data_IF_373706816282
#
_entry.id   IF_373706816282
#
_cell.length_a   1.000
_cell.length_b   1.000
_cell.length_c   1.000
_cell.angle_alpha   90.00
_cell.angle_beta   90.00
_cell.angle_gamma   90.00
#
_symmetry.space_group_name_H-M   'P 1'
#
loop_
_entity.id
_entity.type
_entity.pdbx_description
1 polymer ?
#
# COMPACT_ATOMS: atom_id res chain seq x y z
N UNK A 1 23.10 -3.21 -2.99
CA UNK A 1 23.37 -4.93 -3.50
C UNK A 1 23.70 -5.50 -4.97
N UNK A 2 24.12 -6.52 -5.25
CA UNK A 2 23.59 -7.06 -6.12
C UNK A 2 23.92 -8.23 -6.35
N UNK A 3 23.09 -9.25 -7.10
CA UNK A 3 22.46 -10.28 -7.08
C UNK A 3 23.21 -11.35 -8.00
N UNK A 4 23.34 -12.89 -7.78
CA UNK A 4 23.91 -13.40 -8.64
C UNK A 4 23.50 -13.36 -9.94
N UNK A 5 22.76 -12.62 -10.69
CA UNK A 5 22.83 -12.38 -11.84
C UNK A 5 23.27 -10.87 -12.56
N UNK A 6 23.68 -10.11 -11.43
CA UNK A 6 24.27 -9.02 -11.74
C UNK A 6 23.66 -8.01 -11.68
N UNK A 7 22.40 -8.13 -11.32
CA UNK A 7 21.28 -6.55 -11.05
C UNK A 7 21.22 -5.89 -9.89
N UNK A 8 21.55 -4.23 -9.66
CA UNK A 8 21.52 -4.18 -9.08
C UNK A 8 20.29 -3.64 -7.78
N UNK A 9 20.77 -4.35 -6.74
CA UNK A 9 18.91 -4.38 -6.24
C UNK A 9 18.69 -2.88 -5.07
N UNK A 10 18.08 -1.38 -5.43
CA UNK A 10 18.03 -0.79 -4.78
C UNK A 10 16.80 -0.01 -4.28
N UNK A 11 15.74 -1.19 -4.89
CA UNK A 11 14.59 -1.59 -4.03
C UNK A 11 14.01 -2.43 -3.10
N UNK A 12 13.29 -2.20 -2.19
CA UNK A 12 12.98 -3.57 -1.19
C UNK A 12 11.08 -2.95 -0.78
N UNK A 13 10.34 -4.33 -0.52
CA UNK A 13 9.37 -3.97 -0.59
C UNK A 13 9.23 -4.62 1.30
N UNK A 14 8.71 -4.27 1.85
CA UNK A 14 8.73 -4.57 3.60
C UNK A 14 7.07 -5.15 3.96
N UNK A 15 6.67 -6.33 4.13
CA UNK A 15 5.72 -6.48 4.63
C UNK A 15 6.01 -6.62 6.49
N UNK A 16 5.11 -4.81 6.73
CA UNK A 16 5.04 -4.82 8.19
C UNK A 16 3.67 -5.62 8.96
N UNK A 17 3.26 -6.25 8.36
CA UNK A 17 1.83 -7.35 8.89
C UNK A 17 0.83 -8.01 7.67
N UNK A 18 0.82 -9.17 8.09
CA UNK A 18 -0.36 -9.71 7.94
C UNK A 18 -1.57 -9.67 7.81
N UNK A 19 -1.86 -8.55 8.58
CA UNK A 19 -3.03 -8.10 8.96
C UNK A 19 -4.13 -6.97 8.22
N UNK A 20 -5.25 -7.25 7.52
CA UNK A 20 -5.91 -6.25 6.81
C UNK A 20 -7.41 -6.05 7.33
N UNK A 21 -7.45 -4.58 7.49
CA UNK A 21 -9.34 -4.60 7.79
C UNK A 21 -10.29 -4.55 6.56
N UNK A 22 -9.59 -5.43 5.48
CA UNK A 22 -10.56 -5.62 4.23
C UNK A 22 -9.95 -6.96 4.07
N UNK A 23 -11.22 -7.88 3.06
CA UNK A 23 -11.32 -9.07 2.73
C UNK A 23 -11.54 -8.97 0.98
N UNK A 24 -10.54 -8.84 0.76
CA UNK A 24 -10.74 -8.42 -1.38
C UNK A 24 -10.77 -9.93 -1.30
N UNK A 25 -11.77 -9.94 -2.60
CA UNK A 25 -11.93 -11.63 -2.99
C UNK A 25 -11.02 -12.63 -3.32
N UNK A 26 -9.96 -11.41 -4.13
CA UNK A 26 -8.44 -11.36 -4.89
C UNK A 26 -7.40 -11.74 -4.49
N UNK A 27 -7.58 -11.51 -2.80
CA UNK A 27 -6.61 -11.29 -1.94
C UNK A 27 -6.84 -12.39 -0.52
N UNK A 28 -7.60 -12.36 0.17
CA UNK A 28 -7.36 -12.95 1.24
C UNK A 28 -9.04 -13.59 1.65
N UNK A 29 -9.09 -14.83 1.66
CA UNK A 29 -10.15 -15.79 3.00
C UNK A 29 -11.06 -14.78 3.49
N UNK A 30 -12.20 -15.05 3.60
CA UNK A 30 -12.66 -14.30 4.75
C UNK A 30 -12.54 -14.50 6.14
N UNK A 31 -12.03 -15.85 6.63
CA UNK A 31 -11.57 -16.39 7.60
C UNK A 31 -9.94 -16.61 8.16
N UNK A 32 -9.29 -16.38 7.36
CA UNK A 32 -8.18 -16.04 7.44
C UNK A 32 -7.43 -16.29 8.72
N UNK A 33 -6.72 -17.37 9.45
CA UNK A 33 -5.91 -17.36 9.91
C UNK A 33 -4.77 -16.77 9.95
N UNK A 34 -4.55 -15.82 11.01
CA UNK A 34 -3.34 -14.81 10.98
C UNK A 34 -2.19 -15.46 11.85
N UNK A 35 -0.95 -14.77 11.17
CA UNK A 35 0.45 -15.27 12.23
C UNK A 35 0.07 -14.78 13.97
N UNK A 36 0.59 -15.91 14.87
CA UNK A 36 0.63 -15.14 16.19
C UNK A 36 1.82 -14.10 16.30
N UNK A 37 1.31 -12.99 17.07
CA UNK A 37 2.15 -11.95 17.24
C UNK A 37 3.87 -12.18 17.33
N UNK A 38 3.81 -12.95 18.43
CA UNK A 38 5.47 -13.64 18.03
C UNK A 38 5.86 -14.05 16.75
N UNK A 39 5.28 -14.43 15.99
CA UNK A 39 5.48 -14.61 14.76
C UNK A 39 6.13 -13.66 13.77
N UNK A 40 6.01 -12.25 14.01
CA UNK A 40 5.78 -11.44 12.97
C UNK A 40 6.77 -10.45 13.90
N UNK A 41 8.26 -9.71 13.03
CA UNK A 41 8.98 -9.50 13.45
C UNK A 41 8.67 -8.08 14.18
N UNK A 42 8.95 -7.52 15.21
CA UNK A 42 8.34 -5.79 16.18
C UNK A 42 8.89 -5.18 14.98
N UNK A 43 8.54 -3.44 15.21
CA UNK A 43 8.66 -2.26 14.49
C UNK A 43 10.07 -1.96 14.80
N UNK A 44 10.92 -2.35 16.13
CA UNK A 44 12.09 -2.03 16.46
C UNK A 44 13.32 -3.00 15.32
N UNK A 45 12.67 -4.07 15.27
CA UNK A 45 12.91 -5.04 14.20
C UNK A 45 13.40 -4.92 12.98
N UNK A 46 12.12 -4.50 12.06
CA UNK A 46 11.92 -4.09 11.13
C UNK A 46 12.68 -2.78 10.42
N UNK A 47 12.58 -1.92 11.59
CA UNK A 47 13.79 0.06 11.32
C UNK A 47 15.33 -0.95 10.97
N UNK A 48 15.67 -2.27 12.14
CA UNK A 48 16.78 -2.28 12.16
C UNK A 48 17.18 -3.16 10.89
N UNK A 49 16.43 -4.19 10.09
CA UNK A 49 16.49 -4.36 9.17
C UNK A 49 16.59 -3.82 7.62
N UNK A 50 15.60 -2.48 7.82
CA UNK A 50 15.43 -1.45 6.75
C UNK A 50 16.82 -1.07 6.47
N UNK A 51 17.20 -0.38 7.76
CA UNK A 51 18.61 0.57 8.29
C UNK A 51 19.69 -0.52 7.51
N UNK A 52 19.80 -1.83 7.84
CA UNK A 52 20.84 -2.72 6.86
C UNK A 52 21.00 -2.55 5.88
N UNK A 53 19.31 -3.19 5.18
CA UNK A 53 19.73 -2.80 3.84
C UNK A 53 19.99 -1.25 3.02
N UNK A 54 19.76 -0.37 3.72
CA UNK A 54 19.81 1.19 3.36
C UNK A 54 21.46 1.56 3.24
N UNK A 55 22.19 0.74 4.36
CA UNK A 55 23.46 0.81 4.71
C UNK A 55 23.84 -0.26 3.06
N UNK A 56 23.36 -1.37 2.30
CA UNK A 56 23.97 -1.80 1.62
C UNK A 56 23.20 -1.27 0.39
N UNK A 57 22.97 -0.13 -0.05
CA UNK A 57 22.40 0.59 -1.37
C UNK A 57 21.42 0.63 -1.84
N UNK A 58 20.21 0.52 -0.50
CA UNK A 58 18.73 -0.03 -1.17
C UNK A 58 18.49 1.78 -0.85
N UNK A 59 18.03 1.90 -2.23
CA UNK A 59 17.71 3.70 -1.93
C UNK A 59 15.98 3.78 -1.93
N UNK A 60 15.35 2.85 -2.03
CA UNK A 60 13.51 3.11 -1.93
C UNK A 60 12.91 1.62 -1.46
N UNK A 61 12.02 1.97 -0.17
CA UNK A 61 11.35 1.57 0.38
C UNK A 61 9.89 1.18 0.19
N UNK A 62 9.29 0.23 -0.10
CA UNK A 62 7.79 0.60 -0.02
C UNK A 62 6.83 -0.23 1.23
N UNK A 63 6.71 -0.20 1.90
CA UNK A 63 5.85 -0.54 3.22
C UNK A 63 4.49 -0.92 2.84
N UNK A 64 4.28 -2.57 3.17
CA UNK A 64 3.43 -3.31 2.63
C UNK A 64 2.80 -4.32 3.71
N UNK A 65 2.14 -5.45 3.39
CA UNK A 65 1.81 -5.87 4.04
C UNK A 65 0.31 -6.79 3.91
N UNK A 66 -0.62 -7.18 4.77
CA UNK A 66 -2.49 -6.85 4.45
C UNK A 66 -2.16 -5.29 4.32
N UNK A 67 -3.08 -4.53 5.37
CA UNK A 67 -2.91 -3.21 5.21
C UNK A 67 -1.59 -2.60 6.44
N UNK A 68 -0.48 -1.62 5.81
CA UNK A 68 0.41 -1.30 6.60
C UNK A 68 -0.23 -0.15 7.83
N UNK A 69 -1.24 0.50 7.62
CA UNK A 69 -2.03 1.43 8.68
C UNK A 69 -2.36 0.96 9.56
N UNK A 70 -2.75 -0.24 9.48
CA UNK A 70 -3.95 -0.99 10.36
C UNK A 70 -2.66 -1.59 11.55
N UNK A 71 -1.49 -1.56 11.56
CA UNK A 71 -0.62 -1.87 12.38
C UNK A 71 -0.33 -0.77 13.46
N UNK A 72 -0.58 -1.06 14.53
CA UNK A 72 -0.40 -0.60 16.13
C UNK A 72 0.77 0.13 15.78
N UNK A 73 0.67 1.25 16.11
CA UNK A 73 2.28 2.32 16.17
C UNK A 73 2.90 2.37 15.03
N UNK A 74 2.46 2.09 13.40
CA UNK A 74 3.13 1.72 12.21
C UNK A 74 3.92 3.26 12.48
N UNK A 75 3.42 4.32 12.44
CA UNK A 75 4.09 5.25 12.27
C UNK A 75 5.61 5.95 13.16
N UNK A 76 5.32 5.04 14.30
CA UNK A 76 7.12 5.31 14.58
C UNK A 76 8.02 4.52 13.68
N UNK A 77 7.67 3.44 13.13
CA UNK A 77 8.38 2.70 11.96
C UNK A 77 8.88 4.11 11.01
N UNK A 78 7.51 4.42 10.88
CA UNK A 78 7.58 5.41 9.20
C UNK A 78 8.84 6.66 9.52
N UNK A 79 8.14 7.10 10.65
CA UNK A 79 9.39 8.42 11.39
C UNK A 79 10.27 8.19 11.78
N UNK A 80 11.13 6.61 12.25
CA UNK A 80 12.48 6.20 12.09
C UNK A 80 13.03 6.12 11.10
N UNK A 81 12.16 5.31 9.71
CA UNK A 81 12.53 4.83 8.66
C UNK A 81 12.77 6.78 7.53
N UNK A 82 12.25 7.64 8.07
CA UNK A 82 12.01 9.20 7.26
C UNK A 82 13.67 9.67 7.75
N UNK A 83 14.22 9.44 8.86
CA UNK A 83 15.56 10.02 9.43
C UNK A 83 16.63 9.46 8.21
N UNK A 84 16.07 8.46 7.50
CA UNK A 84 17.76 7.91 6.29
C UNK A 84 16.86 8.97 4.99
N UNK A 85 15.70 9.52 4.68
CA UNK A 85 15.49 10.22 3.90
C UNK A 85 16.06 11.70 4.04
N UNK A 86 15.85 12.57 5.11
CA UNK A 86 16.74 13.52 5.65
C UNK A 86 17.61 13.62 5.25
N UNK A 87 18.61 12.92 6.02
CA UNK A 87 20.01 12.18 5.57
C UNK A 87 20.68 11.88 4.26
N UNK A 88 19.75 11.73 3.67
CA UNK A 88 19.81 11.00 1.55
C UNK A 88 20.61 9.84 1.64
N UNK A 89 20.37 9.11 2.64
CA UNK A 89 20.57 7.77 2.64
C UNK A 89 19.74 7.01 2.04
N UNK A 90 18.58 7.21 1.97
CA UNK A 90 17.47 6.86 1.31
C UNK A 90 16.55 7.30 0.21
N UNK A 91 16.30 7.42 -0.55
CA UNK A 91 15.64 8.47 -1.73
C UNK A 91 14.13 8.30 -1.78
N UNK A 92 13.59 7.08 -1.23
CA UNK A 92 11.76 7.24 -1.65
C UNK A 92 11.43 6.15 -0.16
N UNK A 93 10.71 6.56 0.10
CA UNK A 93 9.92 5.69 1.34
C UNK A 93 8.47 6.20 0.92
N UNK A 94 7.69 5.05 0.59
CA UNK A 94 6.79 5.23 0.05
C UNK A 94 5.50 3.85 1.15
N UNK A 95 4.38 4.06 0.73
CA UNK A 95 3.39 2.89 1.06
C UNK A 95 2.28 2.34 0.02
N UNK A 96 1.91 1.07 0.36
CA UNK A 96 0.99 0.61 -0.28
C UNK A 96 -0.46 0.21 0.40
N UNK A 97 -1.45 0.79 0.42
CA UNK A 97 -2.65 1.25 1.77
C UNK A 97 -4.14 0.56 0.43
N UNK A 98 -4.54 -0.02 1.09
CA UNK A 98 -6.13 0.05 1.08
C UNK A 98 -6.94 1.82 1.12
N UNK A 99 -6.13 2.16 2.14
CA UNK A 99 -6.63 3.62 2.26
C UNK A 99 -7.75 3.73 2.88
N UNK A 100 -8.34 3.04 3.97
CA UNK A 100 -9.25 3.18 4.68
C UNK A 100 -8.56 3.84 6.29
N UNK A 101 -7.53 4.01 6.69
CA UNK A 101 -6.75 4.42 7.47
C UNK A 101 -6.05 6.06 7.09
N UNK A 102 -6.49 5.98 5.95
CA UNK A 102 -5.50 7.32 5.30
C UNK A 102 -5.56 8.04 6.02
N UNK A 103 -6.60 8.73 6.07
CA UNK A 103 -7.46 9.87 6.39
C UNK A 103 -6.62 10.60 7.97
N UNK A 104 -6.37 9.57 8.87
CA UNK A 104 -6.06 9.87 9.85
C UNK A 104 -4.59 10.07 9.93
N UNK A 105 -3.59 9.27 8.90
CA UNK A 105 -1.86 8.98 8.94
C UNK A 105 -1.58 10.26 7.89
N UNK A 106 -2.35 11.30 6.77
CA UNK A 106 -1.89 11.78 5.64
C UNK A 106 -1.01 12.69 6.23
N UNK A 107 -1.07 13.55 7.07
CA UNK A 107 -0.12 15.05 7.99
C UNK A 107 0.89 13.86 8.29
N UNK A 108 0.71 13.21 9.14
CA UNK A 108 1.68 12.77 9.90
C UNK A 108 2.71 12.14 8.92
N UNK A 109 2.57 11.11 7.90
CA UNK A 109 3.14 10.51 6.39
C UNK A 109 4.01 12.05 6.00
N UNK A 110 3.16 13.00 5.27
CA UNK A 110 3.61 13.59 4.85
C UNK A 110 5.64 14.25 5.73
N UNK A 111 4.59 14.28 6.90
CA UNK A 111 5.77 15.38 8.00
C UNK A 111 7.12 14.00 8.18
N UNK A 112 7.03 12.83 8.25
CA UNK A 112 7.71 11.83 8.01
C UNK A 112 8.55 11.80 6.99
N UNK A 113 8.51 12.87 5.54
CA UNK A 113 9.37 12.96 4.19
C UNK A 113 8.25 11.70 3.62
N UNK A 114 7.15 11.08 3.66
CA UNK A 114 6.70 10.54 2.78
C UNK A 114 6.17 11.55 1.58
N UNK A 115 6.06 11.50 0.22
CA UNK A 115 6.31 11.87 -1.01
C UNK A 115 5.07 11.57 -1.35
N UNK A 116 4.83 10.16 -1.99
CA UNK A 116 3.97 9.41 -2.67
C UNK A 116 3.57 8.27 -1.66
N UNK A 117 2.32 7.90 -2.19
CA UNK A 117 1.41 6.94 -1.45
C UNK A 117 0.60 6.40 -2.76
N UNK A 118 0.74 4.81 -2.89
CA UNK A 118 0.32 3.78 -3.85
C UNK A 118 -1.56 3.68 -2.94
N UNK A 119 -2.34 3.74 -3.22
CA UNK A 119 -3.64 3.73 -2.64
C UNK A 119 -4.71 2.62 -4.03
N UNK A 120 -4.99 0.97 -3.21
CA UNK A 120 -5.42 0.14 -4.20
C UNK A 120 -7.13 0.45 -3.70
N UNK A 121 -7.47 0.83 -5.27
CA UNK A 121 -8.80 1.28 -5.43
C UNK A 121 -9.64 0.77 -6.77
N UNK A 122 -10.52 -0.96 -6.83
CA UNK A 122 -10.67 -1.44 -7.86
C UNK A 122 -11.75 -1.10 -8.74
N UNK A 123 -12.33 -0.37 -8.32
CA UNK A 123 -13.80 0.72 -8.28
C UNK A 123 -14.03 1.68 -7.83
N UNK A 124 -15.05 3.06 -8.48
CA UNK A 124 -15.78 3.82 -8.35
C UNK A 124 -17.18 3.64 -7.69
N UNK A 125 -17.54 2.82 -8.03
CA UNK A 125 -18.93 1.93 -7.68
C UNK A 125 -19.27 1.63 -6.43
N UNK A 126 -20.09 1.96 -5.28
CA UNK A 126 -19.97 1.84 -3.50
C UNK A 126 -20.35 0.47 -3.78
N UNK A 127 -21.41 -0.37 -4.46
CA UNK A 127 -22.21 -1.98 -4.52
C UNK A 127 -20.71 -2.50 -4.91
N UNK A 128 -20.15 -2.31 -5.77
CA UNK A 128 -19.05 -3.39 -6.21
C UNK A 128 -18.36 -3.42 -5.55
N UNK A 129 -17.35 -1.96 -4.90
CA UNK A 129 -16.34 -1.64 -3.75
C UNK A 129 -17.09 -2.75 -2.65
N UNK A 130 -18.11 -2.59 -1.88
CA UNK A 130 -17.96 -3.89 -1.09
C UNK A 130 -18.06 -4.78 -1.44
N UNK A 131 -18.45 -5.68 -2.41
CA UNK A 131 -18.38 -6.53 -2.76
C UNK A 131 -16.97 -7.00 -3.03
N UNK A 132 -16.32 -6.54 -3.66
CA UNK A 132 -15.11 -6.82 -4.25
C UNK A 132 -13.88 -6.95 -2.18
N UNK A 133 -14.25 -5.94 -1.74
CA UNK A 133 -13.31 -5.78 -0.55
C UNK A 133 -14.00 -6.40 0.71
N UNK A 134 -15.35 -6.85 0.91
CA UNK A 134 -16.23 -7.63 1.27
C UNK A 134 -16.58 -6.55 2.48
N UNK A 135 -15.60 -5.74 3.30
CA UNK A 135 -15.62 -4.74 4.57
C UNK A 135 -15.16 -3.86 4.12
N UNK A 136 -15.01 -3.01 3.10
CA UNK A 136 -14.58 -1.90 2.62
C UNK A 136 -15.96 -0.67 2.42
N UNK A 137 -15.43 0.45 2.26
CA UNK A 137 -16.53 1.57 2.36
C UNK A 137 -15.60 2.49 1.49
N UNK A 138 -16.38 2.72 0.40
CA UNK A 138 -15.85 3.79 -1.07
C UNK A 138 -15.79 4.87 -0.04
N UNK A 139 -16.68 5.45 -0.10
CA UNK A 139 -16.30 7.02 1.13
C UNK A 139 -14.98 7.04 1.74
N UNK A 140 -14.99 6.26 2.65
CA UNK A 140 -14.08 6.12 3.64
C UNK A 140 -12.26 6.44 2.50
N UNK A 141 -12.61 5.52 2.13
CA UNK A 141 -11.12 5.37 0.61
C UNK A 141 -11.26 6.95 0.12
N UNK A 142 -11.70 7.33 -0.45
CA UNK A 142 -12.15 8.61 -1.13
C UNK A 142 -11.57 9.77 -0.41
N UNK A 143 -12.28 9.77 1.09
CA UNK A 143 -12.01 10.36 2.15
C UNK A 143 -10.62 10.96 2.38
N UNK A 144 -9.87 9.29 2.39
CA UNK A 144 -8.91 9.37 2.76
C UNK A 144 -7.58 9.70 1.40
N UNK A 145 -8.20 9.86 0.18
CA UNK A 145 -7.18 10.05 -0.98
C UNK A 145 -7.26 11.81 -0.89
N UNK A 146 -8.20 12.36 -0.76
CA UNK A 146 -8.35 13.43 -0.41
C UNK A 146 -8.18 14.15 0.58
N UNK A 147 -7.97 13.69 1.79
CA UNK A 147 -6.90 13.84 2.98
C UNK A 147 -5.55 14.12 2.58
N UNK A 148 -5.26 13.18 1.65
CA UNK A 148 -3.44 12.90 1.47
C UNK A 148 -3.09 13.54 0.18
N UNK A 149 -4.21 14.29 -0.34
CA UNK A 149 -3.53 15.20 -1.34
C UNK A 149 -3.38 16.66 -0.62
N UNK A 150 -4.99 17.26 0.24
CA UNK A 150 -4.72 18.05 1.16
C UNK A 150 -3.37 18.63 2.08
N UNK A 151 -2.62 17.22 2.31
CA UNK A 151 -1.24 16.81 2.78
C UNK A 151 -0.24 16.93 2.17
N UNK A 152 -0.48 16.88 0.90
CA UNK A 152 0.65 17.60 -0.64
C UNK A 152 1.35 15.92 -0.25
N UNK A 153 0.71 15.14 -0.58
CA UNK A 153 0.99 13.75 -0.86
C UNK A 153 0.48 13.17 -2.76
N UNK A 154 1.69 12.89 -3.12
CA UNK A 154 1.18 12.46 -4.62
C UNK A 154 0.39 11.13 -4.72
N UNK A 155 -0.67 10.83 -5.38
CA UNK A 155 -1.41 9.34 -5.22
C UNK A 155 -1.18 8.53 -6.32
N UNK A 156 -0.76 6.98 -6.47
CA UNK A 156 -0.99 6.78 -7.27
C UNK A 156 -2.43 5.47 -7.05
N UNK A 157 -2.74 5.24 -8.03
CA UNK A 157 -4.11 4.27 -8.07
C UNK A 157 -3.52 3.15 -8.13
N UNK A 158 -3.49 1.77 -8.06
CA UNK A 158 -3.39 0.73 -8.05
C UNK A 158 -4.82 0.20 -8.36
N UNK A 159 -5.48 -0.88 -9.22
CA UNK A 159 -6.35 -1.10 -9.73
C UNK A 159 -6.38 -2.35 -10.17
N UNK A 160 -6.72 -3.60 -9.52
CA UNK A 160 -6.66 -4.92 -9.82
C UNK A 160 -8.14 -5.33 -11.26
N UNK A 161 -7.36 -5.67 -12.30
CA UNK A 161 -8.62 -5.86 -13.06
C UNK A 161 -8.80 -7.24 -12.83
N UNK A 162 -10.03 -7.33 -12.59
CA UNK A 162 -11.19 -8.47 -12.21
C UNK A 162 -12.09 -8.58 -13.80
N UNK A 163 -11.76 -9.78 -14.68
CA UNK A 163 -12.70 -10.13 -15.51
C UNK A 163 -14.03 -10.17 -15.16
N UNK A 164 -15.21 -9.65 -16.12
CA UNK A 164 -16.57 -9.47 -15.75
C UNK A 164 -17.47 -9.05 -14.47
N UNK A 165 -15.92 -8.50 -13.52
CA UNK A 165 -16.68 -7.35 -12.44
C UNK A 165 -16.19 -5.90 -12.68
N UNK A 166 -15.40 -5.50 -12.53
CA UNK A 166 -14.89 -4.17 -12.84
C UNK A 166 -14.05 -3.82 -14.32
N UNK A 167 -14.10 -4.79 -15.39
CA UNK A 167 -13.26 -5.05 -16.57
C UNK A 167 -14.12 -3.40 -17.30
N UNK A 168 -14.97 -3.27 -17.33
CA UNK A 168 -16.17 -2.59 -17.84
C UNK A 168 -16.04 -0.99 -17.54
N UNK A 169 -14.88 -0.84 -16.35
CA UNK A 169 -15.00 0.71 -15.24
C UNK A 169 -13.87 1.32 -15.97
N UNK A 170 -12.90 0.80 -16.39
CA UNK A 170 -11.74 0.96 -16.71
C UNK A 170 -11.81 3.21 -17.07
N UNK A 171 -12.48 3.27 -18.37
CA UNK A 171 -12.29 4.16 -18.87
C UNK A 171 -12.81 5.36 -17.83
N UNK A 172 -13.83 5.16 -16.95
CA UNK A 172 -14.41 5.87 -15.97
C UNK A 172 -13.47 6.51 -14.75
N UNK A 173 -12.27 5.07 -14.74
CA UNK A 173 -11.17 5.28 -13.56
C UNK A 173 -10.64 5.98 -14.32
N UNK A 174 -9.85 5.88 -15.27
CA UNK A 174 -9.05 6.73 -16.03
C UNK A 174 -9.43 8.16 -16.03
N UNK A 175 -10.71 8.57 -16.23
CA UNK A 175 -11.01 9.80 -16.43
C UNK A 175 -11.52 10.30 -14.84
N UNK A 176 -11.47 9.72 -14.13
CA UNK A 176 -11.64 10.34 -12.82
C UNK A 176 -9.96 9.84 -12.26
N UNK A 177 -8.66 9.27 -12.29
CA UNK A 177 -7.85 9.30 -11.65
C UNK A 177 -6.97 11.20 -13.08
N UNK A 178 -7.46 11.15 -14.25
CA UNK A 178 -7.02 12.56 -14.76
C UNK A 178 -7.62 13.48 -14.01
N UNK A 179 -8.72 13.55 -13.57
CA UNK A 179 -9.24 15.14 -12.99
C UNK A 179 -8.90 15.09 -11.76
N UNK A 180 -8.42 13.68 -10.71
CA UNK A 180 -8.21 13.77 -9.64
C UNK A 180 -6.23 14.06 -9.30
N UNK A 181 -6.27 14.25 -10.41
CA UNK A 181 -4.29 14.76 -10.63
C UNK A 181 -3.36 13.56 -10.26
N UNK A 182 -4.44 11.70 -10.33
CA UNK A 182 -3.71 10.50 -9.67
C UNK A 182 -2.88 9.72 -11.31
N UNK A 183 -1.71 9.15 -10.46
CA UNK A 183 -1.35 8.06 -11.20
C UNK A 183 -1.85 6.92 -11.03
N UNK A 184 -2.17 6.30 -12.28
CA UNK A 184 -3.15 5.08 -12.83
C UNK A 184 -2.16 4.00 -12.90
N UNK A 185 -2.37 2.87 -12.41
CA UNK A 185 -1.98 1.34 -12.36
C UNK A 185 -2.54 0.49 -12.84
N UNK A 186 -3.04 -0.68 -13.48
CA UNK A 186 -3.96 -1.80 -14.05
C UNK A 186 -3.11 -2.65 -13.71
N UNK A 187 -3.30 -3.44 -13.04
CA UNK A 187 -2.66 -5.06 -12.10
C UNK A 187 -3.39 -5.75 -12.34
N UNK A 188 -3.09 -6.95 -13.26
CA UNK A 188 -3.46 -8.18 -13.69
C UNK A 188 -3.47 -9.43 -12.42
N UNK A 189 -4.43 -9.83 -12.32
CA UNK A 189 -4.94 -10.23 -11.11
C UNK A 189 -3.99 -11.81 -11.17
N UNK A 190 -3.24 -12.04 -9.88
CA UNK A 190 -2.56 -13.28 -9.31
C UNK A 190 -3.50 -14.35 -8.68
N UNK A 191 -2.92 -15.38 -9.39
CA UNK A 191 -4.31 -16.63 -8.15
C UNK A 191 -3.99 -16.72 -6.98
N UNK A 192 -4.39 -15.46 -6.55
CA UNK A 192 -4.22 -15.99 -4.73
C UNK A 192 -5.82 -15.48 -4.49
N UNK A 193 -6.26 -16.08 -3.27
CA UNK A 193 -7.25 -16.13 -2.59
C UNK A 193 -8.41 -16.41 -3.31
N UNK A 194 -9.85 -16.58 -3.36
CA UNK A 194 -11.13 -17.55 -3.77
C UNK A 194 -11.26 -17.04 -5.45
N UNK A 195 -10.77 -16.45 -6.06
CA UNK A 195 -10.26 -16.40 -7.30
C UNK A 195 -10.34 -17.74 -8.23
N UNK A 196 -11.53 -18.20 -8.29
CA UNK A 196 -11.66 -19.85 -9.02
C UNK A 196 -10.41 -19.59 -10.31
N UNK A 197 -10.31 -20.08 -11.15
CA UNK A 197 -9.62 -20.55 -12.30
C UNK A 197 -10.65 -19.93 -13.60
N UNK A 198 -10.40 -18.62 -13.67
CA UNK A 198 -10.88 -18.15 -14.89
C UNK A 198 -9.86 -17.68 -15.92
#
# INVERSE_FOLDING_TARGET
>A
MIDPFGRHISYLRVSVTDRCDFRCVYCMAEDMTFLPKADILSLEELDRLCSAFIRKGVKKLRLTGGEPLVRRNIMSLVRSLGRHLESGALDELTLTTNGSQLARYADELRAAGVKRINVSLDTLDPEKFTEITRWGKLDQVLGGIDAAKRAGLAIKINAVALKGVNDNEFDRLIEWCGKEGCDLTLIEVMPMGEIGEN
#
